data_IF_680999202248
#
_entry.id   IF_680999202248
#
_cell.length_a   1.000
_cell.length_b   1.000
_cell.length_c   1.000
_cell.angle_alpha   90.00
_cell.angle_beta   90.00
_cell.angle_gamma   90.00
#
_symmetry.space_group_name_H-M   'P 1'
#
loop_
_entity.id
_entity.type
_entity.pdbx_description
1 polymer ?
#
# COMPACT_ATOMS: atom_id res chain seq x y z
N UNK A 1 -3.98 -8.65 10.48
CA UNK A 1 -3.95 -9.92 11.04
C UNK A 1 -3.39 -10.85 10.34
N UNK A 2 -2.11 -11.40 10.17
CA UNK A 2 -1.76 -12.73 10.11
C UNK A 2 -1.41 -13.37 11.10
N UNK A 3 -2.62 -13.73 11.85
CA UNK A 3 -3.18 -14.93 12.51
C UNK A 3 -2.43 -16.74 12.14
N UNK A 4 -2.19 -16.75 11.19
CA UNK A 4 -2.15 -18.20 10.31
C UNK A 4 -0.27 -18.24 10.19
N UNK A 5 -0.17 -19.79 11.19
CA UNK A 5 1.03 -19.94 10.26
C UNK A 5 2.62 -19.38 11.28
N UNK A 6 2.21 -18.58 11.64
CA UNK A 6 3.11 -18.34 12.86
C UNK A 6 3.97 -19.09 13.68
N UNK A 7 5.30 -18.97 12.81
CA UNK A 7 6.51 -20.01 14.06
C UNK A 7 6.58 -19.90 15.28
N UNK A 8 5.62 -20.64 16.33
CA UNK A 8 5.96 -20.17 17.80
C UNK A 8 8.05 -20.32 17.95
N UNK A 9 7.81 -18.65 18.68
CA UNK A 9 9.04 -18.51 19.49
C UNK A 9 9.22 -19.24 20.73
N UNK A 10 10.14 -20.01 21.16
CA UNK A 10 10.35 -20.73 22.39
C UNK A 10 10.20 -19.26 23.41
N UNK A 11 9.88 -19.37 24.51
CA UNK A 11 9.19 -19.05 25.57
C UNK A 11 10.70 -18.39 26.13
N UNK A 12 11.71 -19.13 26.28
CA UNK A 12 13.15 -18.87 26.64
C UNK A 12 13.90 -17.53 25.57
N UNK A 13 13.58 -17.54 24.07
CA UNK A 13 14.03 -17.03 23.43
C UNK A 13 13.06 -15.73 23.07
N UNK A 14 11.92 -15.73 23.46
CA UNK A 14 10.80 -14.55 23.67
C UNK A 14 11.07 -13.39 24.89
N UNK A 15 11.71 -14.49 25.55
CA UNK A 15 11.94 -13.23 27.18
C UNK A 15 13.42 -13.17 27.00
N UNK A 16 14.43 -12.83 26.03
CA UNK A 16 15.84 -12.71 25.89
C UNK A 16 15.68 -11.41 25.72
N UNK A 17 16.42 -10.21 26.84
CA UNK A 17 16.08 -9.17 26.51
C UNK A 17 16.53 -8.47 25.39
N UNK A 18 17.65 -9.23 24.31
CA UNK A 18 17.63 -8.94 22.96
C UNK A 18 16.42 -9.09 21.96
N UNK A 19 15.23 -9.91 22.43
CA UNK A 19 14.28 -9.88 21.30
C UNK A 19 13.10 -8.96 22.04
N UNK A 20 12.86 -9.10 23.21
CA UNK A 20 12.71 -7.78 24.25
C UNK A 20 12.89 -6.17 23.58
N UNK A 21 13.74 -5.64 23.23
CA UNK A 21 14.10 -4.64 22.36
C UNK A 21 14.17 -4.77 21.40
N UNK A 22 14.38 -5.36 20.79
CA UNK A 22 13.86 -5.81 19.10
C UNK A 22 12.43 -5.35 18.87
N UNK A 23 11.83 -6.05 19.50
CA UNK A 23 10.11 -6.38 19.56
C UNK A 23 9.76 -4.53 20.03
N UNK A 24 10.26 -4.11 21.28
CA UNK A 24 10.01 -2.67 21.47
C UNK A 24 10.36 -1.54 20.42
N UNK A 25 11.67 -1.78 19.66
CA UNK A 25 12.14 -0.99 18.97
C UNK A 25 11.20 -1.05 17.44
N UNK A 26 10.96 -2.18 16.81
CA UNK A 26 9.89 -2.30 16.19
C UNK A 26 8.81 -1.76 16.49
N UNK A 27 8.11 -1.57 17.58
CA UNK A 27 6.87 -1.63 18.05
C UNK A 27 6.79 0.76 17.59
N UNK A 28 8.21 0.61 18.35
CA UNK A 28 8.22 2.31 18.66
C UNK A 28 8.14 2.95 17.04
N UNK A 29 8.82 2.12 16.18
CA UNK A 29 8.77 3.20 14.75
C UNK A 29 7.72 2.86 13.80
N UNK A 30 6.97 1.30 14.37
CA UNK A 30 5.74 1.43 13.67
C UNK A 30 4.61 2.04 14.27
N UNK A 31 4.58 2.53 15.59
CA UNK A 31 3.88 3.91 16.24
C UNK A 31 4.04 5.42 15.42
N UNK A 32 5.38 5.07 15.67
CA UNK A 32 5.30 6.72 15.11
C UNK A 32 5.29 7.05 13.65
N UNK A 33 5.29 5.62 13.10
CA UNK A 33 5.08 5.33 11.17
C UNK A 33 3.29 5.76 11.12
N UNK A 34 2.93 5.33 11.87
CA UNK A 34 1.11 4.98 12.29
C UNK A 34 0.80 6.69 12.60
N UNK A 35 0.89 7.36 13.24
CA UNK A 35 0.78 8.67 13.87
C UNK A 35 1.34 9.84 12.97
N UNK A 36 2.59 9.84 12.24
CA UNK A 36 2.75 10.88 10.91
C UNK A 36 1.60 10.71 9.95
N UNK A 37 1.19 9.52 9.96
CA UNK A 37 0.21 8.92 8.35
C UNK A 37 -1.30 9.85 8.93
N UNK A 38 -1.82 9.23 10.53
CA UNK A 38 -2.81 9.78 10.84
C UNK A 38 -2.79 11.17 10.94
N UNK A 39 -1.66 11.90 11.38
CA UNK A 39 -1.56 13.55 11.31
C UNK A 39 -2.17 13.78 10.29
N UNK A 40 -0.70 13.58 8.94
CA UNK A 40 -1.21 13.88 8.16
C UNK A 40 -2.72 13.81 7.04
N UNK A 41 -3.43 12.65 7.48
CA UNK A 41 -4.79 12.42 7.50
C UNK A 41 -5.67 13.06 8.19
N UNK A 42 -5.53 13.82 9.28
CA UNK A 42 -6.63 14.38 9.71
C UNK A 42 -6.36 15.68 9.36
N UNK A 43 -4.67 16.47 8.65
CA UNK A 43 -4.46 17.44 8.09
C UNK A 43 -5.12 17.85 6.84
N UNK A 44 -5.16 16.89 6.04
CA UNK A 44 -5.73 16.66 4.63
C UNK A 44 -4.28 16.75 3.79
N UNK A 45 -3.27 16.70 4.78
CA UNK A 45 -1.69 16.88 3.61
C UNK A 45 -1.52 15.62 3.03
N UNK A 46 -1.17 16.24 2.01
CA UNK A 46 -0.26 14.69 0.71
C UNK A 46 0.53 15.34 0.23
N UNK A 47 1.70 15.98 1.07
CA UNK A 47 3.07 15.91 0.00
C UNK A 47 3.90 14.32 0.51
N UNK A 48 4.81 14.48 -0.76
CA UNK A 48 5.28 13.34 -1.07
C UNK A 48 6.04 12.58 -0.08
N UNK A 49 6.40 13.01 1.00
CA UNK A 49 6.92 12.83 2.13
C UNK A 49 6.06 11.93 3.15
N UNK A 50 4.91 11.90 2.90
CA UNK A 50 3.31 11.72 3.78
C UNK A 50 3.30 10.63 3.40
N UNK A 51 3.00 10.60 1.80
CA UNK A 51 2.83 9.61 0.68
C UNK A 51 3.51 8.39 1.19
N UNK A 52 4.83 8.53 1.10
CA UNK A 52 6.06 7.50 1.23
C UNK A 52 6.14 7.21 2.48
N UNK A 53 5.82 7.74 3.79
CA UNK A 53 5.52 6.98 4.52
C UNK A 53 4.19 6.06 5.10
N UNK A 54 2.84 6.82 3.94
CA UNK A 54 2.08 5.31 3.62
C UNK A 54 2.26 4.29 3.13
N UNK A 55 3.20 4.66 2.13
CA UNK A 55 3.91 3.23 1.61
C UNK A 55 4.18 2.43 2.19
N UNK A 56 5.07 2.60 3.20
CA UNK A 56 6.02 1.96 3.62
C UNK A 56 5.24 1.27 5.42
N UNK A 57 3.86 1.96 5.49
CA UNK A 57 2.99 1.30 6.37
C UNK A 57 2.43 0.03 6.04
N UNK A 58 1.62 0.46 4.94
CA UNK A 58 0.97 -0.51 4.17
C UNK A 58 1.91 -1.67 3.78
N UNK A 59 2.98 -1.47 3.15
CA UNK A 59 3.98 -2.56 3.31
C UNK A 59 4.29 -3.34 4.71
N UNK A 60 4.08 -2.74 5.96
CA UNK A 60 4.23 -2.99 6.67
C UNK A 60 3.88 -4.28 7.93
N UNK A 61 1.94 -3.11 7.73
CA UNK A 61 0.74 -3.87 7.98
C UNK A 61 -0.14 -3.91 6.77
N UNK A 62 -0.13 -4.30 5.83
CA UNK A 62 -1.35 -4.89 4.61
C UNK A 62 -2.34 -4.61 4.93
N UNK A 63 -3.28 -5.09 5.88
CA UNK A 63 -4.29 -4.90 6.63
C UNK A 63 -4.36 -3.20 7.05
N UNK A 64 -3.95 -2.33 7.16
CA UNK A 64 -4.18 -1.16 8.00
C UNK A 64 -4.88 -0.35 7.12
N UNK A 65 -6.35 -0.20 7.14
CA UNK A 65 -7.45 0.23 6.10
C UNK A 65 -7.13 1.77 5.47
N UNK A 66 -6.43 2.41 7.12
CA UNK A 66 -6.22 3.90 7.22
C UNK A 66 -5.52 4.29 6.20
N UNK A 67 -4.36 3.65 6.21
CA UNK A 67 -3.43 3.55 4.92
C UNK A 67 -3.53 3.87 3.96
N UNK A 68 -4.29 2.55 3.77
CA UNK A 68 -5.01 2.93 1.99
C UNK A 68 -5.98 3.98 1.85
N UNK A 69 -6.75 4.07 2.63
CA UNK A 69 -7.66 4.90 2.52
C UNK A 69 -7.21 6.68 2.75
N UNK A 70 -5.97 6.46 3.39
CA UNK A 70 -5.46 7.97 3.43
C UNK A 70 -4.94 8.16 1.60
N UNK A 71 -3.77 7.08 0.78
CA UNK A 71 -3.38 6.77 -0.30
C UNK A 71 -4.20 7.07 -1.03
N UNK A 72 -5.19 6.26 -1.53
CA UNK A 72 -6.47 6.99 -2.51
C UNK A 72 -6.73 8.80 -2.05
N UNK A 73 -6.87 8.62 -1.04
CA UNK A 73 -7.32 10.47 -0.90
C UNK A 73 -6.24 11.47 -1.72
N UNK A 74 -4.79 11.13 -0.69
CA UNK A 74 -3.42 11.35 -1.79
C UNK A 74 -3.22 11.08 -2.74
N UNK A 75 -3.55 10.65 -3.66
CA UNK A 75 -3.46 10.17 -5.15
C UNK A 75 -4.25 10.92 -5.66
N UNK A 76 -5.87 10.91 -5.45
CA UNK A 76 -6.96 11.85 -6.08
C UNK A 76 -7.09 12.88 -5.63
N UNK A 77 -5.98 13.52 -4.63
CA UNK A 77 -6.08 14.99 -4.37
C UNK A 77 -5.03 15.52 -5.61
N UNK A 78 -4.08 15.12 -5.47
CA UNK A 78 -2.45 14.92 -7.03
C UNK A 78 -2.65 15.23 -8.06
N UNK A 79 -4.01 14.27 -8.70
CA UNK A 79 -4.16 14.00 -9.54
C UNK A 79 -5.42 14.38 -10.99
N UNK A 80 -6.29 14.87 -9.74
CA UNK A 80 -7.99 14.69 -9.98
C UNK A 80 -7.86 16.44 -9.93
N UNK A 81 -7.98 17.08 -11.39
CA UNK A 81 -8.43 18.41 -10.83
C UNK A 81 -10.07 18.58 -11.48
N UNK A 82 -10.26 19.77 -10.05
CA UNK A 82 -11.52 19.43 -9.87
C UNK A 82 -12.60 19.89 -11.39
N UNK A 83 -12.32 20.11 -12.62
CA UNK A 83 -12.72 20.69 -13.59
C UNK A 83 -11.74 19.17 -15.27
N UNK A 84 -11.68 18.54 -15.04
CA UNK A 84 -10.99 17.33 -15.46
C UNK A 84 -11.20 15.74 -15.37
N UNK A 85 -11.99 15.19 -15.33
CA UNK A 85 -12.35 13.82 -14.77
C UNK A 85 -10.56 12.94 -15.45
N UNK A 86 -11.10 12.04 -14.25
CA UNK A 86 -9.59 10.92 -13.96
C UNK A 86 -9.45 10.51 -16.15
N UNK A 87 -10.51 9.94 -16.23
CA UNK A 87 -10.76 9.25 -18.01
C UNK A 87 -10.00 10.14 -18.83
N UNK A 88 -9.86 11.74 -18.72
CA UNK A 88 -9.83 12.68 -19.55
C UNK A 88 -8.36 13.04 -19.49
N UNK A 89 -7.63 12.44 -18.51
CA UNK A 89 -6.40 12.93 -17.96
C UNK A 89 -5.80 11.91 -19.24
N UNK A 90 -4.26 12.80 -19.44
CA UNK A 90 -2.59 11.84 -20.25
C UNK A 90 -2.74 10.90 -20.47
N UNK A 91 -2.81 9.58 -21.16
CA UNK A 91 -2.98 8.32 -21.09
C UNK A 91 -1.36 7.78 -20.00
N UNK A 92 -0.15 8.53 -20.31
CA UNK A 92 1.38 8.35 -20.04
C UNK A 92 0.83 8.67 -18.26
N UNK A 93 0.16 9.86 -17.87
CA UNK A 93 0.04 10.00 -16.63
C UNK A 93 -0.91 9.55 -15.57
N UNK A 94 -1.96 9.20 -16.48
CA UNK A 94 -3.07 7.68 -15.93
C UNK A 94 -1.69 6.37 -15.71
N UNK A 95 -1.09 5.61 -16.64
CA UNK A 95 -0.63 4.64 -16.52
C UNK A 95 0.78 5.16 -15.26
N UNK A 96 0.93 6.05 -15.44
CA UNK A 96 2.26 6.21 -14.50
C UNK A 96 1.96 6.37 -12.77
N UNK A 97 0.54 7.07 -12.66
CA UNK A 97 0.06 6.72 -11.44
C UNK A 97 -0.15 5.15 -11.39
N UNK A 98 -0.96 4.93 -11.93
CA UNK A 98 -1.33 3.31 -11.96
C UNK A 98 -0.16 2.29 -11.62
N UNK A 99 1.23 2.08 -12.12
CA UNK A 99 2.30 1.96 -11.72
C UNK A 99 2.84 2.04 -10.40
N UNK A 100 3.03 3.35 -9.69
CA UNK A 100 3.28 3.81 -8.59
C UNK A 100 2.77 2.77 -7.70
N UNK A 101 1.37 3.25 -7.75
CA UNK A 101 0.27 2.34 -6.74
C UNK A 101 0.04 0.89 -7.08
N UNK A 102 -0.15 0.24 -7.81
CA UNK A 102 0.43 -1.15 -8.35
C UNK A 102 1.68 -1.38 -7.52
N UNK A 103 2.75 -0.68 -7.61
CA UNK A 103 4.32 -0.81 -6.62
C UNK A 103 3.78 -1.07 -5.30
N UNK A 104 3.18 -0.35 -4.75
CA UNK A 104 3.32 -0.49 -3.49
C UNK A 104 2.06 -1.33 -2.43
N UNK A 105 1.30 -1.64 -3.57
CA UNK A 105 0.23 -2.96 -3.82
C UNK A 105 1.04 -4.18 -3.66
N UNK A 106 1.54 -4.27 -4.79
CA UNK A 106 2.66 -5.31 -5.08
C UNK A 106 3.44 -5.73 -4.03
N UNK A 107 4.26 -4.57 -2.99
CA UNK A 107 5.17 -5.05 -1.64
C UNK A 107 4.33 -5.74 -1.05
N UNK A 108 2.84 -4.93 -0.79
CA UNK A 108 2.42 -5.39 0.54
C UNK A 108 1.65 -6.66 0.57
N UNK A 109 1.67 -7.53 -0.49
CA UNK A 109 1.21 -8.69 -1.38
C UNK A 109 2.09 -9.08 -0.71
N UNK A 110 3.31 -9.42 -1.46
CA UNK A 110 4.77 -9.77 -1.07
C UNK A 110 4.66 -10.27 0.95
N UNK A 111 4.15 -9.23 1.08
CA UNK A 111 4.79 -9.34 2.96
C UNK A 111 2.91 -10.12 3.17
N UNK A 112 1.87 -10.25 2.73
CA UNK A 112 1.18 -11.01 3.15
C UNK A 112 0.23 -11.15 1.61
N UNK A 113 -0.05 -11.96 0.98
CA UNK A 113 -0.71 -12.40 -0.13
C UNK A 113 -2.21 -12.46 -0.17
N UNK A 114 -2.69 -12.51 1.32
CA UNK A 114 -4.46 -12.88 1.63
C UNK A 114 -4.16 -11.46 2.35
N UNK A 115 -3.73 -10.29 1.51
CA UNK A 115 -3.95 -9.42 2.26
C UNK A 115 -5.60 -8.35 1.42
N UNK A 116 -6.91 -8.34 1.92
CA UNK A 116 -7.90 -8.30 1.66
C UNK A 116 -7.52 -6.56 1.12
N UNK A 117 -7.56 -6.22 1.73
CA UNK A 117 -6.96 -4.20 2.10
C UNK A 117 -6.05 -4.11 0.60
N UNK A 118 -5.02 -4.67 0.21
CA UNK A 118 -3.95 -4.55 -0.98
C UNK A 118 -4.61 -4.92 -2.63
N UNK A 119 -5.36 -5.77 -2.38
CA UNK A 119 -5.70 -6.70 -3.13
C UNK A 119 -7.43 -5.38 -3.83
N UNK A 120 -8.02 -5.03 -2.76
CA UNK A 120 -9.14 -4.51 -2.71
C UNK A 120 -8.62 -2.67 -3.53
N UNK A 121 -7.16 -2.24 -2.83
CA UNK A 121 -6.65 -0.61 -3.05
C UNK A 121 -6.19 -1.39 -4.91
N UNK A 122 -5.36 -2.14 -4.67
CA UNK A 122 -5.21 -2.73 -6.32
C UNK A 122 -6.79 -2.65 -7.87
N UNK A 123 -7.54 -3.36 -6.92
CA UNK A 123 -8.38 -3.38 -7.56
C UNK A 123 -9.01 -1.88 -8.17
N UNK A 124 -9.26 -1.28 -7.10
CA UNK A 124 -9.52 0.25 -7.11
C UNK A 124 -8.75 1.08 -8.03
N UNK A 125 -7.19 0.81 -7.88
CA UNK A 125 -6.10 1.44 -9.01
C UNK A 125 -6.60 0.99 -10.33
N UNK A 126 -6.49 0.09 -10.65
CA UNK A 126 -7.09 -0.36 -12.12
C UNK A 126 -8.89 0.02 -12.71
N UNK A 127 -9.58 -0.09 -11.93
CA UNK A 127 -11.36 0.66 -12.15
C UNK A 127 -11.02 2.13 -12.51
N UNK A 128 -9.98 2.88 -11.45
CA UNK A 128 -9.99 4.21 -11.96
C UNK A 128 -8.66 4.91 -12.67
N UNK A 129 -7.97 4.47 -12.90
CA UNK A 129 -6.81 4.84 -13.88
C UNK A 129 -6.78 4.34 -14.66
N UNK A 130 -6.65 2.90 -14.76
CA UNK A 130 -6.68 2.24 -16.15
C UNK A 130 -7.87 2.48 -17.33
N UNK A 131 -9.05 1.88 -16.39
CA UNK A 131 -10.47 1.97 -16.95
C UNK A 131 -10.49 0.80 -17.53
N UNK A 132 -11.11 0.68 -18.86
CA UNK A 132 -12.06 -0.01 -19.56
C UNK A 132 -11.13 -0.03 -20.82
N UNK A 133 -10.19 0.87 -20.85
CA UNK A 133 -9.10 0.78 -21.61
C UNK A 133 -8.36 -0.35 -22.25
N UNK A 134 -8.29 -1.55 -21.90
CA UNK A 134 -7.38 -2.74 -22.09
C UNK A 134 -6.76 -3.03 -23.23
N UNK A 135 -6.86 -2.17 -23.93
CA UNK A 135 -5.54 -1.13 -24.72
C UNK A 135 -4.42 -0.94 -25.24
N UNK A 136 -3.91 -0.43 -23.76
CA UNK A 136 -2.85 0.09 -23.32
C UNK A 136 -1.89 -1.30 -22.69
N UNK A 137 -1.31 -1.71 -23.52
CA UNK A 137 -0.40 -2.96 -23.45
C UNK A 137 0.73 -2.42 -22.23
N UNK A 138 1.01 -3.28 -21.33
CA UNK A 138 0.67 -4.87 -21.70
C UNK A 138 -0.41 -5.50 -20.28
N UNK A 139 -1.77 -5.56 -19.96
CA UNK A 139 -2.50 -6.06 -19.04
C UNK A 139 -1.47 -7.46 -18.55
N UNK A 140 -0.81 -8.45 -20.19
CA UNK A 140 -0.15 -9.17 -19.89
C UNK A 140 1.05 -9.40 -18.68
N UNK A 141 1.96 -8.53 -18.95
CA UNK A 141 2.72 -8.11 -17.81
C UNK A 141 2.59 -7.89 -16.73
N UNK A 142 1.16 -7.08 -16.40
CA UNK A 142 0.87 -7.25 -15.01
C UNK A 142 0.25 -8.55 -14.44
N UNK A 143 -0.50 -8.94 -15.94
CA UNK A 143 -1.15 -10.77 -15.33
C UNK A 143 -0.13 -11.49 -14.90
N UNK A 144 1.13 -11.80 -15.36
CA UNK A 144 2.39 -11.96 -15.69
C UNK A 144 3.03 -12.01 -14.20
N UNK A 145 3.15 -10.32 -13.46
CA UNK A 145 3.64 -10.06 -12.33
C UNK A 145 2.55 -10.94 -11.32
N UNK A 146 0.98 -10.42 -11.22
CA UNK A 146 -0.04 -10.96 -11.11
C UNK A 146 0.67 -12.61 -10.20
N UNK A 147 0.59 -13.86 -11.18
CA UNK A 147 0.78 -15.05 -10.92
C UNK A 147 2.02 -14.97 -10.01
N UNK A 148 3.13 -14.22 -10.11
CA UNK A 148 4.00 -14.56 -9.24
C UNK A 148 3.60 -14.18 -7.51
N UNK A 149 2.45 -13.42 -7.15
CA UNK A 149 1.88 -13.41 -6.20
C UNK A 149 1.12 -13.76 -5.29
N UNK A 150 1.07 -15.14 -6.18
CA UNK A 150 0.18 -16.06 -5.46
C UNK A 150 0.82 -17.41 -5.22
N UNK A 151 1.95 -18.14 -5.64
CA UNK A 151 2.77 -18.72 -5.32
C UNK A 151 3.74 -18.90 -4.29
#
# INVERSE_FOLDING_TARGET
SSMHGRRRVSASLASSPEFLEQSAAKAKSYRALLGAVLQASAAKSYLDKQIALSAKLCELNPEAATSWNYRKRATLANHNSENTPIGELPADLRVSVAEAELTVSEAALKRNPKSYCAWYHRRWVLDTWIGKDFAVKPFDAVLERECTLTE
#
